data_IF_637941558852
#
_entry.id   IF_637941558852
#
_cell.length_a   1.000
_cell.length_b   1.000
_cell.length_c   1.000
_cell.angle_alpha   90.00
_cell.angle_beta   90.00
_cell.angle_gamma   90.00
#
_symmetry.space_group_name_H-M   'P 1'
#
loop_
_entity.id
_entity.type
_entity.pdbx_description
1 polymer ?
#
# COMPACT_ATOMS: atom_id res chain seq x y z
N UNK A 1 -14.55 -30.57 0.37
CA UNK A 1 -14.95 -29.07 -0.53
C UNK A 1 -14.54 -28.05 0.97
N UNK A 2 -14.76 -27.96 1.68
CA UNK A 2 -14.31 -27.49 2.93
C UNK A 2 -13.28 -26.54 2.59
N UNK A 3 -11.92 -27.19 1.99
CA UNK A 3 -10.59 -26.77 2.04
C UNK A 3 -10.65 -25.92 0.83
N UNK A 4 -11.40 -25.85 -0.18
CA UNK A 4 -11.25 -24.79 -1.02
C UNK A 4 -12.08 -24.04 -0.87
N UNK A 5 -13.20 -23.40 -0.08
CA UNK A 5 -13.66 -22.71 0.54
C UNK A 5 -12.56 -21.83 1.12
N UNK A 6 -12.21 -22.50 2.25
CA UNK A 6 -11.30 -21.55 3.25
C UNK A 6 -10.17 -20.87 2.06
N UNK A 7 -9.56 -21.39 0.69
CA UNK A 7 -8.67 -20.94 0.42
C UNK A 7 -9.22 -19.82 -0.88
N UNK A 8 -10.41 -19.85 -0.75
CA UNK A 8 -11.09 -19.08 -1.89
C UNK A 8 -11.13 -17.77 -0.70
N UNK A 9 -11.29 -17.94 0.33
CA UNK A 9 -12.03 -16.79 1.26
C UNK A 9 -10.79 -15.86 1.80
N UNK A 10 -9.59 -16.81 2.54
CA UNK A 10 -7.54 -16.18 2.20
C UNK A 10 -7.74 -14.87 0.89
N UNK A 11 -8.04 -15.52 -0.07
CA UNK A 11 -7.26 -15.02 -1.86
C UNK A 11 -8.42 -14.02 -1.42
N UNK A 12 -9.88 -13.68 -1.40
CA UNK A 12 -10.41 -12.37 -1.03
C UNK A 12 -10.24 -11.60 0.13
N UNK A 13 -9.63 -11.98 1.35
CA UNK A 13 -9.11 -11.38 2.26
C UNK A 13 -7.38 -10.38 1.90
N UNK A 14 -6.82 -10.87 1.12
CA UNK A 14 -5.83 -10.54 0.81
C UNK A 14 -5.97 -9.81 -0.80
N UNK A 15 -7.07 -9.79 -1.03
CA UNK A 15 -7.60 -8.48 -1.83
C UNK A 15 -7.86 -7.29 -1.80
N UNK A 16 -8.19 -7.22 -0.17
CA UNK A 16 -8.67 -5.73 0.53
C UNK A 16 -7.32 -4.90 1.64
N UNK A 17 -6.08 -5.69 0.60
CA UNK A 17 -5.10 -5.25 1.01
C UNK A 17 -4.72 -4.39 -0.41
N UNK A 18 -4.41 -2.61 0.11
CA UNK A 18 -4.49 -2.08 -1.04
C UNK A 18 -2.95 -1.84 -1.92
N UNK A 19 -1.83 -2.26 -0.83
CA UNK A 19 -0.53 -2.66 -1.60
C UNK A 19 -0.46 -4.11 -1.29
N UNK A 20 -1.31 -4.94 -1.47
CA UNK A 20 -1.19 -6.37 -1.56
C UNK A 20 -0.47 -7.13 -2.75
N UNK A 21 -1.21 -6.52 -4.19
CA UNK A 21 -0.94 -7.47 -5.28
C UNK A 21 -0.11 -6.86 -6.15
N UNK A 22 0.88 -5.67 -5.51
CA UNK A 22 2.02 -5.05 -6.47
C UNK A 22 3.18 -6.38 -6.24
N UNK A 23 3.92 -6.29 -6.91
CA UNK A 23 5.36 -7.30 -7.06
C UNK A 23 6.79 -6.08 -6.69
N UNK A 24 6.87 -5.50 -5.78
CA UNK A 24 7.70 -4.47 -5.64
C UNK A 24 9.12 -4.84 -5.13
N UNK A 25 10.36 -4.79 -5.98
CA UNK A 25 11.27 -5.25 -5.92
C UNK A 25 12.47 -3.74 -4.84
N UNK A 26 12.44 -2.83 -4.78
CA UNK A 26 12.81 -1.78 -4.51
C UNK A 26 11.66 -0.55 -4.11
N UNK A 27 12.36 0.56 -3.47
CA UNK A 27 11.76 1.80 -3.05
C UNK A 27 11.63 2.43 -4.97
N UNK A 28 12.85 2.83 -5.54
CA UNK A 28 13.10 2.57 -6.82
C UNK A 28 12.25 2.81 -7.80
N UNK A 29 11.77 1.34 -7.59
CA UNK A 29 10.57 0.83 -8.82
C UNK A 29 9.31 1.57 -8.39
N UNK A 30 8.66 1.33 -6.46
CA UNK A 30 7.89 1.99 -6.38
C UNK A 30 7.66 3.57 -7.20
N UNK A 31 8.72 4.33 -7.07
CA UNK A 31 8.48 5.41 -7.39
C UNK A 31 8.89 5.88 -8.77
N UNK A 32 9.31 4.41 -9.93
CA UNK A 32 9.51 4.44 -11.20
C UNK A 32 7.81 4.34 -11.44
N UNK A 33 7.30 3.09 -11.21
CA UNK A 33 5.93 2.73 -11.83
C UNK A 33 4.86 3.95 -11.62
N UNK A 34 5.20 4.70 -10.29
CA UNK A 34 3.82 5.55 -9.70
C UNK A 34 4.22 6.97 -10.03
N UNK A 35 5.44 7.48 -10.73
CA UNK A 35 5.94 9.15 -11.15
C UNK A 35 4.63 9.70 -11.77
N UNK A 36 4.16 9.30 -12.43
CA UNK A 36 3.11 9.84 -13.23
C UNK A 36 1.96 9.85 -12.06
N UNK A 37 1.52 9.16 -11.23
CA UNK A 37 0.36 9.49 -10.27
C UNK A 37 0.84 10.58 -9.62
N UNK A 38 1.68 10.43 -8.88
CA UNK A 38 2.33 11.46 -8.16
C UNK A 38 2.82 13.22 -8.47
N UNK A 39 2.98 12.91 -9.74
CA UNK A 39 2.27 14.17 -10.34
C UNK A 39 0.94 14.89 -10.26
N UNK A 40 0.13 14.09 -10.33
CA UNK A 40 -1.46 14.39 -10.89
C UNK A 40 -1.56 14.54 -8.98
N UNK A 41 -1.22 14.49 -8.27
CA UNK A 41 -0.98 14.47 -6.87
C UNK A 41 -0.76 15.96 -7.21
N UNK A 42 -0.01 16.62 -7.78
CA UNK A 42 1.23 17.86 -7.56
C UNK A 42 2.57 17.41 -6.17
N UNK A 43 2.45 16.16 -6.11
CA UNK A 43 3.83 16.13 -4.93
C UNK A 43 5.21 16.47 -5.85
N UNK A 44 5.69 17.20 -4.91
CA UNK A 44 7.44 17.17 -5.26
C UNK A 44 8.22 16.12 -4.75
N UNK A 45 9.52 16.58 -5.75
CA UNK A 45 10.55 14.78 -5.40
C UNK A 45 10.53 14.29 -4.16
N UNK A 46 10.72 15.81 -2.84
CA UNK A 46 11.09 15.20 -1.75
C UNK A 46 10.01 14.50 -1.07
N UNK A 47 8.90 14.87 -1.40
CA UNK A 47 7.37 13.98 -1.31
C UNK A 47 7.11 12.78 -1.54
N UNK A 48 7.48 12.89 -3.14
CA UNK A 48 7.43 11.24 -3.67
C UNK A 48 8.70 10.14 -3.31
N UNK A 49 10.01 10.58 -2.80
CA UNK A 49 10.99 9.57 -2.58
C UNK A 49 10.15 9.50 -1.21
N UNK A 50 9.78 10.06 0.31
CA UNK A 50 8.97 10.03 1.37
C UNK A 50 7.51 8.97 1.03
N UNK A 51 7.02 9.03 0.15
CA UNK A 51 5.69 8.17 -0.14
C UNK A 51 5.84 7.18 -1.10
N UNK A 52 6.78 6.71 -1.80
CA UNK A 52 7.37 5.62 -2.37
C UNK A 52 7.79 4.73 -0.75
N UNK A 53 8.78 5.34 0.14
CA UNK A 53 9.40 4.44 1.22
C UNK A 53 7.99 3.71 1.92
N UNK A 54 6.77 4.83 2.22
CA UNK A 54 6.01 4.64 3.16
C UNK A 54 5.23 3.34 2.18
N UNK A 55 4.87 2.99 1.30
CA UNK A 55 3.85 2.27 0.09
C UNK A 55 5.13 0.88 0.12
N UNK A 56 6.21 1.09 -0.30
CA UNK A 56 7.06 -0.30 -0.08
C UNK A 56 7.78 -0.65 1.34
N UNK A 57 7.19 -0.05 1.89
CA UNK A 57 7.27 -0.43 3.78
C UNK A 57 6.08 -0.96 4.07
N UNK A 58 5.05 -0.82 3.89
CA UNK A 58 3.71 -1.28 3.66
C UNK A 58 3.31 -2.33 3.06
N UNK A 59 4.23 -2.55 1.32
CA UNK A 59 3.68 -3.84 0.75
C UNK A 59 4.70 -4.63 1.35
N UNK A 60 5.84 -4.59 2.09
CA UNK A 60 6.94 -5.80 2.88
C UNK A 60 5.86 -6.08 3.86
N UNK A 61 5.50 -5.46 4.97
CA UNK A 61 4.96 -5.33 5.86
C UNK A 61 3.67 -6.84 5.76
N UNK A 62 3.10 -6.23 4.87
CA UNK A 62 1.86 -6.74 4.19
C UNK A 62 2.29 -8.23 3.84
N UNK A 63 3.05 -8.36 2.57
CA UNK A 63 4.17 -9.34 2.22
C UNK A 63 4.50 -10.47 3.81
N UNK A 64 4.97 -10.21 4.51
CA UNK A 64 5.05 -10.98 5.72
C UNK A 64 4.12 -11.13 6.45
N UNK A 65 3.13 -10.05 6.56
CA UNK A 65 1.62 -10.84 6.98
C UNK A 65 1.34 -11.92 6.27
N UNK A 66 1.20 -12.23 5.22
CA UNK A 66 0.59 -13.10 4.38
C UNK A 66 1.31 -14.06 4.10
N UNK A 67 2.68 -14.22 4.41
CA UNK A 67 3.26 -15.24 4.04
C UNK A 67 3.56 -16.20 5.86
N UNK A 68 3.10 -15.59 6.96
CA UNK A 68 3.76 -15.84 8.34
C UNK A 68 2.09 -16.21 9.04
N UNK A 69 1.08 -15.95 8.26
CA UNK A 69 -0.43 -16.81 8.27
C UNK A 69 -0.98 -15.64 9.52
N UNK A 70 -1.22 -14.39 9.60
CA UNK A 70 -1.39 -13.51 10.68
C UNK A 70 -2.27 -12.96 10.30
N UNK A 71 -3.65 -12.51 11.65
CA UNK A 71 -4.91 -11.91 11.65
C UNK A 71 -4.93 -11.24 10.93
N UNK A 72 -6.66 -10.83 10.56
CA UNK A 72 -6.71 -9.74 9.40
C UNK A 72 -6.67 -8.76 10.19
N UNK A 73 -6.80 -8.60 11.42
CA UNK A 73 -7.08 -7.33 11.92
C UNK A 73 -5.47 -6.95 12.08
N UNK A 74 -4.24 -7.52 12.11
CA UNK A 74 -3.28 -6.77 11.78
C UNK A 74 -2.84 -6.16 10.42
N UNK A 75 -4.04 -6.55 9.24
CA UNK A 75 -3.89 -5.94 8.38
C UNK A 75 -4.53 -4.38 8.20
N UNK A 76 -5.72 -4.41 8.84
CA UNK A 76 -6.27 -2.90 9.43
C UNK A 76 -5.20 -2.36 9.58
N UNK A 77 -4.57 -2.63 10.30
CA UNK A 77 -3.70 -1.65 11.05
C UNK A 77 -2.26 -1.17 9.85
N UNK A 78 -2.04 -1.80 9.20
CA UNK A 78 -1.13 -1.31 8.31
C UNK A 78 -1.62 -0.01 7.39
N UNK A 79 -2.84 -0.09 6.90
CA UNK A 79 -3.14 1.08 6.28
C UNK A 79 -2.99 2.56 7.02
N UNK A 80 -3.74 2.19 8.53
CA UNK A 80 -4.07 3.21 9.30
C UNK A 80 -2.47 3.83 9.50
N UNK A 81 -1.40 2.95 10.16
CA UNK A 81 -0.14 3.49 9.93
C UNK A 81 1.06 4.08 8.84
N UNK A 82 0.50 3.29 7.66
CA UNK A 82 0.82 3.94 6.29
C UNK A 82 0.43 5.22 5.84
N UNK A 83 -1.45 5.43 6.70
CA UNK A 83 -1.74 7.06 6.40
C UNK A 83 -1.34 7.99 7.31
N UNK A 84 -0.57 7.46 8.51
CA UNK A 84 0.11 8.12 10.13
C UNK A 84 1.31 9.18 9.46
N UNK A 85 2.07 7.72 8.98
CA UNK A 85 3.47 7.94 8.20
C UNK A 85 3.40 9.08 7.15
N UNK A 86 2.16 9.02 6.14
CA UNK A 86 1.99 9.94 5.09
C UNK A 86 1.80 11.11 5.73
N UNK A 87 0.93 11.53 6.71
CA UNK A 87 1.03 12.81 6.95
C UNK A 87 1.98 13.39 7.50
N UNK A 88 3.45 13.05 7.99
CA UNK A 88 4.41 13.53 7.94
C UNK A 88 5.20 14.34 7.36
N UNK A 89 4.47 14.32 5.77
CA UNK A 89 5.10 15.09 4.42
C UNK A 89 3.64 15.21 3.97
N UNK A 90 2.33 14.60 3.64
CA UNK A 90 1.50 15.36 3.03
C UNK A 90 0.48 15.80 3.81
N UNK A 91 0.10 16.92 3.43
CA UNK A 91 -1.26 17.47 4.17
C UNK A 91 -2.69 16.39 4.20
N UNK A 92 -3.31 16.95 4.60
CA UNK A 92 -5.26 16.27 4.81
C UNK A 92 -5.60 15.93 3.66
N UNK A 93 -5.19 17.23 3.02
CA UNK A 93 -5.91 17.55 1.25
C UNK A 93 -5.13 16.23 0.36
N UNK A 94 -3.60 16.50 0.06
CA UNK A 94 -2.97 15.45 -0.09
C UNK A 94 -3.08 13.99 -0.20
N UNK A 95 -3.23 13.50 1.20
CA UNK A 95 -3.49 12.18 1.37
C UNK A 95 -5.23 12.16 1.12
N UNK A 96 -6.28 12.55 1.27
CA UNK A 96 -7.72 12.77 0.99
C UNK A 96 -7.71 12.32 -1.08
N UNK A 97 -6.68 12.96 -1.56
CA UNK A 97 -5.87 12.71 -3.14
C UNK A 97 -5.47 11.47 -2.78
N UNK A 98 -4.66 11.22 -2.63
CA UNK A 98 -3.65 10.11 -2.56
C UNK A 98 -4.64 8.74 -2.04
N UNK A 99 -4.97 8.60 -1.35
CA UNK A 99 -6.24 7.84 -0.99
C UNK A 99 -7.05 7.45 -1.96
N UNK A 100 -7.86 8.42 -2.67
CA UNK A 100 -8.37 8.67 -4.01
C UNK A 100 -8.38 7.34 -5.04
N UNK A 101 -6.81 7.83 -4.92
CA UNK A 101 -6.26 7.11 -6.32
C UNK A 101 -5.22 5.99 -6.37
N UNK A 102 -5.14 5.55 -4.74
CA UNK A 102 -4.44 4.64 -4.53
C UNK A 102 -4.89 3.51 -4.96
N UNK A 103 -5.85 2.79 -5.58
CA UNK A 103 -6.51 2.04 -6.15
C UNK A 103 -5.31 1.82 -7.78
N UNK A 104 -4.61 2.95 -8.26
CA UNK A 104 -4.19 2.65 -9.45
C UNK A 104 -3.19 3.12 -9.56
N UNK A 105 -1.92 2.39 -7.75
CA UNK A 105 -0.79 2.30 -8.14
C UNK A 105 -0.36 1.11 -8.57
N UNK A 106 0.76 1.29 -9.49
CA UNK A 106 0.62 0.23 -10.51
C UNK A 106 2.63 -0.74 -9.60
#
# INVERSE_FOLDING_TARGET
MKKFLFSLILLIFISSFSYGLNDYKSIEEVKSLNYELFEEIGLDENKINYVSRVIYSAYKKAQYVASSGASPQKVVSLDKEADEMLLKVLSQAELKKFNSIKHKLK
#
